data_IF_468595748824
#
_entry.id   IF_468595748824
#
_cell.length_a   1.000
_cell.length_b   1.000
_cell.length_c   1.000
_cell.angle_alpha   90.00
_cell.angle_beta   90.00
_cell.angle_gamma   90.00
#
_symmetry.space_group_name_H-M   'P 1'
#
loop_
_entity.id
_entity.type
_entity.pdbx_description
1 polymer ?
#
# COMPACT_ATOMS: atom_id res chain seq x y z
N UNK A 1 24.58 -12.78 0.74
CA UNK A 1 23.46 -12.67 0.00
C UNK A 1 23.52 -11.25 -0.29
N UNK A 2 23.22 -10.66 -1.74
CA UNK A 2 22.65 -9.23 -1.96
C UNK A 2 21.45 -9.18 -1.47
N UNK A 3 21.35 -8.06 -0.92
CA UNK A 3 20.18 -7.49 -0.49
C UNK A 3 19.22 -7.31 -1.58
N UNK A 4 19.40 -6.94 -2.58
CA UNK A 4 18.70 -7.09 -4.33
C UNK A 4 18.37 -8.48 -4.19
N UNK A 5 19.26 -9.45 -4.04
CA UNK A 5 18.59 -10.95 -4.23
C UNK A 5 17.29 -11.22 -3.49
N UNK A 6 17.78 -11.19 -1.79
CA UNK A 6 16.53 -10.98 -1.03
C UNK A 6 15.36 -10.88 -1.44
N UNK A 7 15.22 -9.67 -2.18
CA UNK A 7 14.03 -8.96 -2.32
C UNK A 7 13.47 -9.43 -3.50
N UNK A 8 14.11 -9.72 -4.33
CA UNK A 8 13.87 -10.54 -5.68
C UNK A 8 13.47 -11.84 -5.82
N UNK A 9 14.05 -12.57 -4.96
CA UNK A 9 13.24 -14.17 -4.05
C UNK A 9 12.49 -14.14 -3.34
N UNK A 10 12.05 -12.76 -3.20
CA UNK A 10 10.52 -13.10 -2.01
C UNK A 10 9.52 -12.52 -3.14
N UNK A 11 9.97 -11.78 -3.61
CA UNK A 11 8.77 -10.79 -4.63
C UNK A 11 8.55 -10.86 -6.00
N UNK A 12 9.50 -11.59 -6.82
CA UNK A 12 9.53 -11.14 -8.38
C UNK A 12 8.71 -12.75 -8.57
N UNK A 13 7.81 -12.66 -9.85
CA UNK A 13 7.11 -13.69 -10.25
C UNK A 13 8.71 -14.76 -10.98
N UNK A 14 8.51 -15.84 -10.86
CA UNK A 14 9.25 -16.74 -11.62
C UNK A 14 9.26 -16.75 -13.40
N UNK A 15 10.02 -16.21 -14.11
CA UNK A 15 9.63 -16.09 -15.72
C UNK A 15 9.55 -17.52 -15.81
N UNK A 16 9.90 -18.82 -15.72
CA UNK A 16 8.85 -20.08 -15.99
C UNK A 16 7.54 -20.38 -15.90
N UNK A 17 6.79 -19.31 -14.97
CA UNK A 17 5.35 -19.23 -14.83
C UNK A 17 5.30 -17.71 -15.67
N UNK A 18 5.87 -17.23 -16.57
CA UNK A 18 5.01 -15.99 -17.70
C UNK A 18 4.83 -17.18 -18.79
N UNK A 19 5.69 -17.89 -19.14
CA UNK A 19 5.87 -18.76 -20.50
C UNK A 19 4.94 -19.54 -20.37
N UNK A 20 4.37 -20.45 -19.41
CA UNK A 20 3.27 -21.43 -19.15
C UNK A 20 1.74 -20.33 -19.36
N UNK A 21 2.47 -19.37 -19.08
CA UNK A 21 1.01 -18.60 -19.36
C UNK A 21 0.73 -18.16 -20.90
N UNK A 22 1.61 -17.80 -21.43
CA UNK A 22 1.63 -17.80 -22.85
C UNK A 22 1.05 -19.01 -23.52
N UNK A 23 1.78 -19.43 -23.36
CA UNK A 23 1.21 -21.09 -24.03
C UNK A 23 -0.54 -21.87 -23.61
N UNK A 24 -1.15 -20.98 -23.01
CA UNK A 24 -2.19 -21.35 -21.95
C UNK A 24 -3.09 -20.50 -23.13
N UNK A 25 -2.24 -19.23 -23.12
CA UNK A 25 -3.69 -18.27 -23.63
C UNK A 25 -3.59 -18.54 -25.23
N UNK A 26 -2.48 -18.84 -25.78
CA UNK A 26 -2.78 -19.60 -27.53
C UNK A 26 -3.58 -20.40 -27.86
N UNK A 27 -3.40 -21.52 -26.74
CA UNK A 27 -4.19 -22.49 -27.22
C UNK A 27 -5.57 -22.58 -27.05
N UNK A 28 -6.34 -21.29 -26.33
CA UNK A 28 -7.98 -21.20 -26.07
C UNK A 28 -8.80 -19.86 -27.13
N UNK A 29 -7.73 -19.80 -28.05
CA UNK A 29 -8.29 -18.97 -29.36
C UNK A 29 -9.00 -19.62 -30.64
N UNK A 30 -8.34 -20.96 -30.61
CA UNK A 30 -8.76 -21.77 -31.61
C UNK A 30 -9.74 -22.38 -32.01
N UNK A 31 -11.18 -22.23 -31.29
CA UNK A 31 -12.07 -23.12 -31.63
C UNK A 31 -13.65 -21.67 -30.69
N UNK A 32 -13.80 -20.81 -31.50
CA UNK A 32 -15.41 -20.61 -31.71
C UNK A 32 -15.04 -19.34 -32.83
N UNK A 33 -15.02 -20.21 -33.89
CA UNK A 33 -15.91 -19.36 -35.74
C UNK A 33 -17.35 -20.42 -35.34
N UNK A 34 -18.47 -19.80 -36.12
CA UNK A 34 -19.15 -20.07 -36.53
C UNK A 34 -20.90 -20.39 -35.57
N UNK A 35 -21.06 -19.41 -35.87
CA UNK A 35 -22.79 -19.23 -36.19
C UNK A 35 -23.61 -18.04 -35.94
N UNK A 36 -24.19 -17.93 -37.01
CA UNK A 36 -25.46 -16.61 -37.78
C UNK A 36 -26.31 -16.55 -36.54
N UNK A 37 -27.02 -15.51 -36.27
CA UNK A 37 -27.87 -14.68 -37.14
C UNK A 37 -28.72 -14.09 -35.96
N UNK A 38 -28.79 -12.79 -36.47
CA UNK A 38 -30.62 -11.56 -36.33
C UNK A 38 -30.99 -11.56 -34.82
N UNK A 39 -31.26 -10.66 -34.71
CA UNK A 39 -32.47 -9.74 -34.63
C UNK A 39 -32.47 -8.77 -33.14
N UNK A 40 -32.30 -7.80 -33.41
CA UNK A 40 -33.10 -6.52 -32.80
C UNK A 40 -33.25 -6.48 -31.39
N UNK A 41 -33.21 -4.66 -30.70
CA UNK A 41 -33.57 -4.44 -30.00
C UNK A 41 -33.46 -4.52 -28.47
N UNK A 42 -33.60 -3.91 -27.84
CA UNK A 42 -33.58 -3.43 -25.74
C UNK A 42 -33.12 -3.18 -25.24
N UNK A 43 -32.47 -2.02 -25.12
CA UNK A 43 -32.37 -1.12 -24.07
C UNK A 43 -31.96 -1.39 -22.84
N UNK A 44 -31.24 -0.68 -22.33
CA UNK A 44 -30.93 -0.42 -20.60
C UNK A 44 -30.97 -1.57 -19.44
N UNK A 45 -30.80 -2.25 -20.14
CA UNK A 45 -30.28 -3.29 -18.46
C UNK A 45 -29.00 -4.03 -17.96
N UNK A 46 -28.29 -4.26 -19.10
CA UNK A 46 -26.77 -4.70 -19.26
C UNK A 46 -25.63 -3.79 -18.66
N UNK A 47 -25.99 -2.33 -17.94
CA UNK A 47 -24.80 -2.36 -17.28
C UNK A 47 -24.81 -3.11 -15.39
N UNK A 48 -25.77 -4.16 -15.61
CA UNK A 48 -25.10 -4.87 -14.08
C UNK A 48 -24.86 -5.97 -13.88
N UNK A 49 -24.79 -7.01 -15.53
CA UNK A 49 -24.06 -7.71 -15.04
C UNK A 49 -22.40 -8.48 -15.70
N UNK A 50 -22.25 -7.57 -16.10
CA UNK A 50 -20.21 -7.96 -16.71
C UNK A 50 -19.63 -7.84 -15.72
N UNK A 51 -19.71 -7.87 -13.99
CA UNK A 51 -18.57 -7.79 -12.94
C UNK A 51 -18.42 -9.04 -12.49
N UNK A 52 -18.99 -10.29 -13.28
CA UNK A 52 -18.52 -11.43 -12.76
C UNK A 52 -17.09 -11.96 -13.78
N UNK A 53 -15.84 -10.89 -13.86
CA UNK A 53 -14.82 -12.19 -14.53
C UNK A 53 -14.08 -11.95 -12.88
N UNK A 54 -14.45 -13.68 -13.15
CA UNK A 54 -13.61 -14.17 -12.18
C UNK A 54 -12.24 -14.55 -12.28
N UNK A 55 -11.45 -13.55 -11.96
CA UNK A 55 -9.72 -13.79 -12.40
C UNK A 55 -10.10 -15.23 -11.22
N UNK A 56 -10.01 -16.40 -12.06
CA UNK A 56 -9.58 -18.24 -11.51
C UNK A 56 -8.07 -17.72 -10.86
N UNK A 57 -8.11 -17.74 -9.36
CA UNK A 57 -6.61 -17.82 -8.39
C UNK A 57 -5.09 -19.23 -9.95
N UNK A 58 -4.19 -18.67 -9.71
CA UNK A 58 -3.20 -19.36 -10.02
C UNK A 58 -3.67 -21.03 -9.69
N UNK A 59 -4.05 -21.92 -11.16
CA UNK A 59 -3.62 -23.15 -10.70
C UNK A 59 -2.69 -23.78 -10.14
N UNK A 60 -2.82 -24.08 -8.45
CA UNK A 60 -1.49 -24.89 -7.98
C UNK A 60 -1.47 -26.36 -8.79
N UNK A 61 -0.05 -26.68 -8.87
CA UNK A 61 0.55 -27.58 -9.25
C UNK A 61 0.27 -28.86 -8.15
N UNK A 62 0.55 -29.87 -9.03
CA UNK A 62 0.10 -31.34 -8.00
C UNK A 62 1.52 -31.42 -7.13
N UNK A 63 2.58 -30.33 -7.48
CA UNK A 63 4.21 -29.99 -6.49
C UNK A 63 4.10 -29.20 -5.68
N UNK A 64 2.60 -28.16 -5.51
CA UNK A 64 2.40 -27.83 -4.44
C UNK A 64 1.74 -28.04 -3.03
N UNK A 65 1.27 -29.16 -3.48
CA UNK A 65 0.73 -29.87 -2.28
C UNK A 65 2.02 -30.98 -1.60
N UNK A 66 1.49 -30.81 0.07
CA UNK A 66 1.95 -32.14 0.66
C UNK A 66 1.07 -33.33 0.02
N UNK A 67 2.04 -34.75 0.82
CA UNK A 67 1.37 -35.85 0.87
C UNK A 67 -0.57 -35.73 1.69
N UNK A 68 -0.40 -34.78 1.93
CA UNK A 68 -1.69 -34.98 2.70
C UNK A 68 -2.96 -34.14 1.62
N UNK A 69 -2.31 -33.72 0.51
CA UNK A 69 -3.05 -32.45 -0.24
C UNK A 69 -2.91 -31.31 0.33
N UNK A 70 -2.59 -30.78 0.95
CA UNK A 70 -2.74 -28.94 1.83
C UNK A 70 -1.23 -28.30 0.99
N UNK A 71 -1.32 -27.21 1.65
CA UNK A 71 -0.33 -26.49 0.46
C UNK A 71 0.71 -26.04 1.70
N UNK A 72 1.75 -26.41 1.63
CA UNK A 72 2.86 -25.78 2.76
C UNK A 72 2.59 -24.31 3.22
N UNK A 73 2.61 -23.82 4.64
CA UNK A 73 3.06 -22.49 5.04
C UNK A 73 3.71 -21.94 4.35
N UNK A 74 4.96 -22.23 4.17
CA UNK A 74 6.04 -21.54 3.16
C UNK A 74 5.51 -21.08 2.25
N UNK A 75 5.71 -22.20 1.43
CA UNK A 75 4.69 -22.13 -0.15
C UNK A 75 3.52 -20.61 -0.18
N UNK A 76 2.26 -21.03 0.90
CA UNK A 76 1.38 -19.88 1.00
C UNK A 76 2.05 -18.44 1.45
N UNK A 77 3.24 -18.08 2.24
CA UNK A 77 3.65 -17.08 2.38
C UNK A 77 4.34 -16.65 1.62
N UNK A 78 4.70 -17.60 0.25
CA UNK A 78 5.28 -17.09 -0.47
C UNK A 78 4.48 -16.55 -2.23
N UNK A 79 3.63 -17.30 -2.41
CA UNK A 79 1.96 -16.99 -2.63
C UNK A 79 1.75 -15.61 -2.34
N UNK A 80 1.52 -15.14 -1.23
CA UNK A 80 0.79 -14.32 -0.20
C UNK A 80 2.10 -12.44 -1.01
N UNK A 81 3.13 -12.80 -0.43
CA UNK A 81 4.56 -12.00 -0.67
C UNK A 81 4.47 -11.90 -2.14
N UNK A 82 4.54 -12.60 -2.83
CA UNK A 82 4.51 -12.49 -4.30
C UNK A 82 3.18 -11.96 -4.57
N UNK A 83 1.87 -11.85 -4.46
CA UNK A 83 0.81 -11.41 -5.10
C UNK A 83 0.84 -9.54 -4.37
N UNK A 84 1.45 -9.65 -3.08
CA UNK A 84 1.52 -8.51 -2.54
C UNK A 84 2.90 -7.72 -3.11
N UNK A 85 3.76 -8.29 -3.80
CA UNK A 85 4.64 -7.59 -4.58
C UNK A 85 4.26 -7.04 -5.69
N UNK A 86 3.67 -8.23 -6.62
CA UNK A 86 2.93 -7.43 -7.87
C UNK A 86 1.47 -6.17 -7.62
N UNK A 87 1.52 -6.05 -6.77
CA UNK A 87 0.33 -4.98 -6.50
C UNK A 87 1.06 -3.79 -6.26
N UNK A 88 2.06 -3.55 -5.35
CA UNK A 88 3.10 -2.73 -4.78
C UNK A 88 3.60 -2.27 -5.87
N UNK A 89 4.35 -3.37 -6.58
CA UNK A 89 4.71 -2.46 -8.17
C UNK A 89 4.28 -2.37 -9.27
N UNK A 90 2.44 -2.75 -9.41
CA UNK A 90 1.70 -2.41 -10.36
C UNK A 90 0.88 -0.86 -9.97
N UNK A 91 1.06 -0.39 -8.39
CA UNK A 91 0.26 0.27 -7.81
C UNK A 91 1.25 1.91 -7.63
N UNK A 92 2.57 1.89 -7.77
CA UNK A 92 4.03 2.59 -7.59
C UNK A 92 4.88 2.58 -8.67
N UNK A 93 4.08 2.08 -10.06
CA UNK A 93 4.25 2.35 -11.53
C UNK A 93 4.88 3.38 -11.62
N UNK A 94 3.91 4.90 -11.27
CA UNK A 94 4.77 6.28 -11.96
C UNK A 94 5.67 6.94 -10.99
N UNK A 95 5.59 6.00 -9.61
CA UNK A 95 6.47 6.99 -8.53
C UNK A 95 8.09 6.48 -8.76
N UNK A 96 8.32 5.07 -9.33
CA UNK A 96 9.28 4.07 -9.31
C UNK A 96 9.69 4.61 -11.02
N UNK A 97 9.29 5.16 -12.02
CA UNK A 97 9.61 5.36 -13.14
C UNK A 97 10.40 6.71 -12.79
N UNK A 98 9.06 7.79 -12.19
CA UNK A 98 9.99 9.04 -11.93
C UNK A 98 11.06 9.39 -11.34
N UNK A 99 11.08 8.40 -10.06
CA UNK A 99 12.66 7.99 -9.12
C UNK A 99 13.54 7.41 -9.91
N UNK A 100 13.16 6.34 -10.87
CA UNK A 100 14.42 5.65 -11.36
C UNK A 100 14.94 6.69 -13.03
N UNK A 101 14.19 7.72 -13.62
CA UNK A 101 14.64 8.64 -14.41
C UNK A 101 15.75 9.85 -13.79
N UNK A 102 14.96 10.06 -12.57
CA UNK A 102 15.88 11.21 -12.13
C UNK A 102 17.10 10.61 -11.58
N UNK A 103 16.79 9.14 -10.92
CA UNK A 103 18.36 8.81 -10.45
C UNK A 103 19.18 8.26 -11.10
N UNK A 104 18.62 8.12 -13.08
CA UNK A 104 19.58 7.45 -13.77
C UNK A 104 20.65 8.85 -14.37
N UNK A 105 19.29 10.14 -14.20
CA UNK A 105 20.45 11.02 -14.89
C UNK A 105 20.97 12.02 -14.13
N UNK A 106 21.12 11.62 -12.74
CA UNK A 106 21.53 12.17 -11.68
C UNK A 106 23.23 11.41 -12.10
N UNK A 107 23.25 10.14 -11.91
CA UNK A 107 24.24 9.61 -12.36
C UNK A 107 25.11 9.46 -13.11
N UNK A 108 24.09 9.56 -14.69
CA UNK A 108 25.02 9.65 -16.10
C UNK A 108 25.72 11.60 -16.18
N UNK A 109 25.37 12.20 -15.34
CA UNK A 109 24.98 13.48 -14.83
C UNK A 109 26.78 13.58 -13.79
N UNK A 110 26.83 12.98 -13.04
CA UNK A 110 27.71 12.94 -12.05
C UNK A 110 28.54 11.74 -11.98
N UNK A 111 29.45 11.41 -12.36
CA UNK A 111 30.60 9.97 -12.75
C UNK A 111 31.41 10.13 -11.15
N UNK A 112 31.24 10.94 -10.49
CA UNK A 112 31.99 10.58 -9.32
C UNK A 112 31.12 11.25 -7.57
N UNK A 113 31.52 10.55 -6.38
CA UNK A 113 30.76 10.64 -5.40
C UNK A 113 31.68 11.53 -4.88
N UNK A 114 31.32 13.24 -5.50
CA UNK A 114 31.71 14.14 -4.63
C UNK A 114 30.19 15.59 -4.22
N UNK A 115 30.59 16.10 -3.52
CA UNK A 115 29.49 16.73 -2.67
C UNK A 115 28.65 17.76 -3.60
N UNK A 116 29.35 18.11 -5.30
CA UNK A 116 27.82 18.44 -5.92
C UNK A 116 26.78 17.72 -6.27
N UNK A 117 27.64 15.88 -6.36
CA UNK A 117 26.65 14.51 -6.59
C UNK A 117 25.74 14.84 -5.16
N UNK A 118 26.11 14.72 -3.79
CA UNK A 118 25.07 14.83 -3.31
C UNK A 118 24.17 16.31 -3.05
N UNK A 119 24.56 17.42 -2.94
CA UNK A 119 23.79 18.33 -2.98
C UNK A 119 22.62 18.11 -4.25
N UNK A 120 22.80 17.73 -5.24
CA UNK A 120 22.33 17.10 -6.24
C UNK A 120 21.12 15.98 -6.32
N UNK A 121 21.14 15.09 -5.35
CA UNK A 121 20.77 14.01 -4.67
C UNK A 121 20.31 14.28 -3.53
N UNK A 122 20.40 15.53 -3.44
CA UNK A 122 19.53 15.87 -1.86
C UNK A 122 18.14 16.88 -3.03
N UNK A 123 18.61 17.18 -3.69
CA UNK A 123 17.29 18.13 -4.06
C UNK A 123 16.52 17.35 -4.61
N UNK A 124 16.90 16.06 -5.56
CA UNK A 124 16.38 15.24 -5.98
C UNK A 124 15.12 14.15 -4.75
N UNK A 125 15.68 13.99 -3.83
CA UNK A 125 15.11 13.33 -3.01
C UNK A 125 13.98 14.17 -2.51
N UNK A 126 14.27 15.62 -1.89
CA UNK A 126 13.13 16.57 -1.80
C UNK A 126 11.83 16.82 -2.66
N UNK A 127 12.38 16.91 -3.86
CA UNK A 127 11.36 17.10 -5.34
C UNK A 127 10.81 15.65 -5.23
N UNK A 128 11.04 14.42 -4.81
CA UNK A 128 10.48 13.04 -4.72
C UNK A 128 9.96 13.06 -3.16
N UNK A 129 9.44 14.04 -2.51
CA UNK A 129 8.77 14.20 -1.35
C UNK A 129 9.10 13.16 -0.21
N UNK A 130 10.47 13.50 -0.47
CA UNK A 130 10.82 11.96 1.03
C UNK A 130 10.98 12.98 2.20
N UNK A 131 10.61 14.20 2.01
CA UNK A 131 10.72 15.16 3.32
C UNK A 131 12.64 16.00 3.61
N UNK A 132 12.38 16.70 4.19
CA UNK A 132 13.94 17.56 4.50
C UNK A 132 14.21 16.96 5.08
N UNK A 133 14.17 16.85 6.93
CA UNK A 133 14.80 15.97 7.11
C UNK A 133 15.29 14.31 7.41
N UNK A 134 14.44 13.74 6.84
CA UNK A 134 14.90 12.51 6.09
C UNK A 134 16.13 12.55 5.34
N UNK A 135 16.30 13.51 4.06
CA UNK A 135 16.33 13.84 2.92
C UNK A 135 18.08 13.66 3.90
N UNK A 136 18.42 14.97 4.88
CA UNK A 136 19.60 15.76 4.91
C UNK A 136 20.14 14.01 5.83
N UNK A 137 19.56 13.17 7.32
CA UNK A 137 19.88 11.82 7.42
C UNK A 137 20.40 10.93 6.28
N UNK A 138 19.85 11.09 5.41
CA UNK A 138 20.09 9.48 4.48
C UNK A 138 21.15 10.20 3.45
N UNK A 139 21.22 11.26 3.50
CA UNK A 139 22.36 11.74 2.92
C UNK A 139 23.91 11.97 3.36
N UNK A 140 23.46 12.24 4.49
CA UNK A 140 25.02 12.16 5.56
C UNK A 140 25.37 10.52 5.81
N UNK A 141 24.18 9.62 5.78
CA UNK A 141 24.62 8.52 6.18
C UNK A 141 25.19 7.39 4.85
N UNK A 142 24.76 8.06 3.98
CA UNK A 142 25.13 7.31 2.36
C UNK A 142 26.54 8.13 1.93
N UNK A 143 27.23 9.59 2.86
CA UNK A 143 28.35 9.93 2.75
C UNK A 143 29.41 8.87 3.51
N UNK A 144 28.92 8.74 4.87
CA UNK A 144 29.53 8.33 5.38
C UNK A 144 29.79 6.50 5.36
N UNK A 145 28.96 5.97 4.38
CA UNK A 145 28.83 4.85 3.98
C UNK A 145 30.41 4.35 2.58
N UNK A 146 29.85 5.67 1.35
CA UNK A 146 30.70 5.96 0.54
C UNK A 146 31.86 6.01 0.95
N UNK A 147 32.41 6.59 2.03
CA UNK A 147 33.84 6.92 2.59
C UNK A 147 33.89 5.12 2.97
N UNK A 148 33.18 5.18 3.56
CA UNK A 148 34.13 3.32 4.47
C UNK A 148 34.26 2.29 3.43
N UNK A 149 32.92 2.21 2.48
CA UNK A 149 33.44 1.58 0.97
C UNK A 149 34.41 1.87 0.40
N UNK A 150 34.80 2.60 0.36
CA UNK A 150 35.82 3.56 -0.84
C UNK A 150 35.13 3.79 -2.06
N UNK A 151 33.54 4.60 -1.96
CA UNK A 151 32.70 4.00 -3.36
C UNK A 151 33.12 5.37 -3.68
N UNK A 152 33.95 5.68 -5.31
CA UNK A 152 33.93 6.53 -6.10
C UNK A 152 33.10 6.65 -6.95
N UNK A 153 32.55 5.67 -7.45
CA UNK A 153 31.82 6.01 -8.92
C UNK A 153 30.35 5.94 -8.31
N UNK A 154 29.59 6.79 -8.87
CA UNK A 154 28.48 6.93 -8.45
C UNK A 154 27.09 5.80 -8.62
N UNK A 155 27.75 4.64 -10.01
CA UNK A 155 26.85 3.47 -10.08
C UNK A 155 27.14 2.77 -9.46
N UNK A 156 28.38 2.48 -8.47
CA UNK A 156 28.36 1.84 -7.64
C UNK A 156 27.47 1.81 -5.67
N UNK A 157 27.51 3.63 -5.87
CA UNK A 157 26.11 4.10 -4.84
C UNK A 157 24.64 3.39 -5.00
N UNK A 158 24.46 3.31 -6.23
CA UNK A 158 23.14 3.09 -6.50
C UNK A 158 22.52 1.72 -5.62
N UNK A 159 23.14 0.65 -5.01
CA UNK A 159 22.50 0.19 -4.45
C UNK A 159 22.82 0.23 -2.74
N UNK A 160 23.68 1.25 -2.40
CA UNK A 160 23.80 1.77 -1.21
C UNK A 160 22.66 2.56 -0.72
N UNK A 161 21.89 3.76 -1.77
CA UNK A 161 20.85 4.20 -1.58
C UNK A 161 19.79 3.77 -1.60
N UNK A 162 19.34 2.88 -2.42
CA UNK A 162 18.10 1.51 -2.22
C UNK A 162 18.71 0.99 -0.57
N UNK A 163 19.34 0.26 -0.32
CA UNK A 163 19.64 -0.44 0.82
C UNK A 163 19.26 0.91 2.14
N UNK A 164 19.82 2.14 2.19
CA UNK A 164 20.04 2.93 3.44
C UNK A 164 18.46 3.27 2.76
N UNK A 165 17.67 3.50 2.16
CA UNK A 165 16.26 3.75 2.29
C UNK A 165 15.20 2.59 2.79
N UNK A 166 15.78 1.24 2.89
CA UNK A 166 14.61 0.18 3.55
C UNK A 166 15.59 0.72 4.76
N UNK A 167 16.61 0.67 5.41
CA UNK A 167 17.24 0.71 6.63
C UNK A 167 16.03 1.91 7.53
N UNK A 168 16.35 2.83 6.82
CA UNK A 168 15.01 3.67 7.38
C UNK A 168 13.70 3.49 7.84
N UNK A 169 13.37 2.51 6.85
CA UNK A 169 11.94 1.61 7.49
C UNK A 169 11.79 1.07 8.51
N UNK A 170 13.25 0.23 8.52
CA UNK A 170 13.51 -0.87 9.36
C UNK A 170 14.30 -0.62 10.85
N UNK A 171 14.35 0.98 10.96
CA UNK A 171 14.73 1.24 12.57
C UNK A 171 13.62 1.44 13.98
N UNK A 172 12.70 1.31 13.11
CA UNK A 172 11.54 0.76 14.56
C UNK A 172 11.23 -0.33 14.33
N UNK A 173 10.34 -1.14 15.32
CA UNK A 173 9.97 -2.32 16.05
C UNK A 173 8.87 -2.48 14.86
N UNK A 174 9.28 -3.74 14.70
CA UNK A 174 8.57 -4.91 13.50
C UNK A 174 6.85 -5.39 13.36
N UNK A 175 6.34 -4.50 14.71
CA UNK A 175 4.70 -4.64 14.57
C UNK A 175 3.73 -3.39 14.67
N UNK A 176 4.45 -2.24 14.54
CA UNK A 176 4.06 -0.85 14.46
C UNK A 176 2.84 -1.16 13.36
N UNK A 177 3.19 -1.33 12.33
CA UNK A 177 1.63 -1.81 11.36
C UNK A 177 0.79 -2.65 11.62
N UNK A 178 0.76 -3.59 12.34
CA UNK A 178 -0.77 -4.32 12.59
C UNK A 178 -1.75 -3.53 13.37
N UNK A 179 -2.88 -3.91 12.70
CA UNK A 179 -4.22 -3.24 13.53
C UNK A 179 -4.26 -3.66 15.09
N UNK A 180 -4.43 -2.38 15.74
CA UNK A 180 -4.83 -2.94 17.46
C UNK A 180 -6.65 -3.49 17.27
N UNK A 181 -6.37 -4.85 16.66
CA UNK A 181 -7.77 -5.53 16.69
C UNK A 181 -8.00 -7.06 17.58
N UNK A 182 -8.50 -7.19 18.51
CA UNK A 182 -8.90 -8.52 19.62
C UNK A 182 -10.07 -9.22 18.88
N UNK A 183 -9.87 -10.73 19.06
CA UNK A 183 -11.04 -11.43 18.81
C UNK A 183 -11.69 -11.41 20.42
N UNK A 184 -13.52 -11.30 20.01
CA UNK A 184 -14.05 -11.88 21.04
C UNK A 184 -14.85 -9.98 21.53
N UNK A 185 -14.02 -9.28 21.64
CA UNK A 185 -14.44 -7.89 21.73
C UNK A 185 -15.06 -7.01 20.58
N UNK A 186 -15.62 -5.79 20.82
CA UNK A 186 -16.27 -5.12 19.92
C UNK A 186 -14.97 -3.95 19.65
N UNK A 187 -14.73 -4.46 18.19
CA UNK A 187 -13.29 -3.42 18.24
C UNK A 187 -13.94 -2.25 17.60
N UNK A 188 -13.83 -1.12 17.62
CA UNK A 188 -14.28 0.35 17.10
C UNK A 188 -12.75 0.90 16.34
N UNK A 189 -13.04 1.31 15.21
CA UNK A 189 -12.29 2.06 14.75
C UNK A 189 -12.63 3.56 13.98
N UNK A 190 -11.95 4.20 14.32
CA UNK A 190 -12.11 5.62 14.43
C UNK A 190 -11.32 6.48 12.62
N UNK A 191 -12.52 6.78 11.75
CA UNK A 191 -11.96 7.07 10.56
C UNK A 191 -11.56 9.12 10.51
N UNK A 192 -10.63 9.27 10.34
CA UNK A 192 -10.43 10.76 10.63
C UNK A 192 -9.27 11.14 9.18
N UNK A 193 -9.86 12.74 9.51
CA UNK A 193 -9.33 13.15 7.98
C UNK A 193 -9.97 14.30 6.97
N UNK A 194 -9.32 15.15 6.18
CA UNK A 194 -9.86 15.86 5.73
C UNK A 194 -10.62 15.39 4.40
N UNK A 195 -11.56 16.59 3.60
CA UNK A 195 -12.56 15.70 3.07
C UNK A 195 -11.91 15.67 1.22
N UNK A 196 -12.39 14.80 0.34
CA UNK A 196 -11.87 14.89 -0.68
C UNK A 196 -10.28 13.50 0.19
N UNK A 197 -9.95 13.23 0.61
CA UNK A 197 -8.43 12.07 0.90
C UNK A 197 -9.10 10.45 0.69
N UNK A 198 -10.61 10.24 0.01
CA UNK A 198 -10.91 8.97 0.59
C UNK A 198 -11.45 7.86 1.28
N UNK A 199 -11.44 9.00 2.91
CA UNK A 199 -12.60 8.29 4.11
C UNK A 199 -13.27 6.91 4.08
N UNK A 200 -14.57 7.59 3.33
CA UNK A 200 -15.44 6.67 3.28
C UNK A 200 -15.49 5.38 1.83
N UNK A 201 -14.24 5.84 0.92
CA UNK A 201 -13.90 4.74 -0.42
C UNK A 201 -13.12 3.98 0.86
N UNK A 202 -11.95 4.58 2.31
CA UNK A 202 -11.11 3.04 2.68
C UNK A 202 -12.18 2.34 3.29
N UNK A 203 -13.20 3.09 3.86
CA UNK A 203 -13.91 2.49 4.56
C UNK A 203 -14.79 1.37 4.42
N UNK A 204 -15.48 1.49 2.85
CA UNK A 204 -15.78 0.32 2.02
C UNK A 204 -15.47 -0.71 2.03
N UNK A 205 -13.61 0.15 1.54
CA UNK A 205 -12.93 -1.24 1.61
C UNK A 205 -12.06 -1.65 2.50
N UNK A 206 -11.84 -1.55 3.90
CA UNK A 206 -11.82 -2.21 5.25
C UNK A 206 -12.80 -2.91 5.52
N UNK A 207 -13.94 -2.76 5.14
CA UNK A 207 -15.22 -3.47 5.53
C UNK A 207 -15.27 -4.43 4.67
N UNK A 208 -15.15 -4.40 3.51
CA UNK A 208 -14.96 -5.49 2.46
C UNK A 208 -13.78 -6.60 3.18
N UNK A 209 -12.85 -6.18 2.84
CA UNK A 209 -11.66 -7.02 3.61
C UNK A 209 -11.93 -7.64 5.06
N UNK A 210 -12.36 -6.88 5.96
CA UNK A 210 -12.53 -7.79 7.17
C UNK A 210 -13.97 -8.57 7.12
N UNK A 211 -15.14 -8.27 6.28
CA UNK A 211 -15.95 -9.39 6.32
C UNK A 211 -15.68 -10.54 5.53
N UNK A 212 -14.77 -10.75 4.42
CA UNK A 212 -14.03 -11.98 3.55
C UNK A 212 -13.26 -12.45 4.79
N UNK A 213 -12.55 -12.11 5.42
CA UNK A 213 -11.83 -12.51 6.76
C UNK A 213 -12.94 -13.12 8.04
N UNK A 214 -14.35 -13.25 7.69
CA UNK A 214 -14.93 -13.93 8.26
C UNK A 214 -15.78 -13.19 9.43
N UNK A 215 -15.18 -11.92 9.60
CA UNK A 215 -15.57 -10.64 10.69
C UNK A 215 -16.93 -9.93 10.58
N UNK A 216 -17.99 -9.73 11.30
CA UNK A 216 -19.10 -8.91 11.87
C UNK A 216 -18.70 -7.66 11.63
N UNK A 217 -19.47 -6.94 10.73
CA UNK A 217 -18.84 -5.44 10.78
C UNK A 217 -20.14 -4.56 10.69
N UNK A 218 -19.58 -2.94 11.03
CA UNK A 218 -20.79 -2.46 10.96
C UNK A 218 -20.30 -1.37 10.62
N UNK A 219 -21.23 -0.28 9.59
CA UNK A 219 -20.87 1.23 9.47
C UNK A 219 -21.41 2.22 10.43
N UNK A 220 -20.76 3.12 10.95
CA UNK A 220 -21.51 4.44 11.60
C UNK A 220 -20.88 5.89 10.82
N UNK A 221 -22.51 6.19 10.12
CA UNK A 221 -22.29 7.50 9.54
C UNK A 221 -22.44 8.89 10.36
N UNK A 222 -21.11 9.27 10.38
CA UNK A 222 -20.47 10.26 11.00
C UNK A 222 -20.43 11.62 9.94
N UNK A 223 -20.02 11.42 9.24
CA UNK A 223 -20.05 13.09 8.20
C UNK A 223 -21.49 13.18 8.27
N UNK A 224 -22.61 13.58 9.29
CA UNK A 224 -23.75 14.65 9.39
C UNK A 224 -23.95 15.67 8.93
N UNK A 225 -22.91 16.58 8.35
CA UNK A 225 -23.11 17.79 7.28
C UNK A 225 -22.93 17.57 5.99
N UNK A 226 -23.06 16.47 5.95
CA UNK A 226 -23.56 15.93 4.17
C UNK A 226 -23.90 15.12 4.00
N UNK A 227 -25.14 15.87 3.45
CA UNK A 227 -26.49 14.29 2.86
C UNK A 227 -26.05 13.34 1.86
N UNK A 228 -24.78 13.67 1.26
CA UNK A 228 -24.07 13.16 0.05
C UNK A 228 -23.33 11.78 0.56
N UNK A 229 -22.70 12.35 1.70
CA UNK A 229 -21.35 11.26 2.33
C UNK A 229 -22.24 10.05 3.27
N UNK A 230 -23.53 10.50 3.74
CA UNK A 230 -24.39 10.00 4.39
C UNK A 230 -24.73 8.58 3.70
N UNK A 231 -24.96 8.92 1.97
CA UNK A 231 -25.56 8.26 1.16
C UNK A 231 -24.39 7.95 0.41
N UNK A 232 -23.60 7.75 0.45
CA UNK A 232 -22.49 7.11 -0.29
C UNK A 232 -22.08 5.69 0.70
N UNK A 233 -22.27 6.35 1.99
CA UNK A 233 -21.38 5.16 3.05
C UNK A 233 -23.13 4.01 3.07
N UNK A 234 -23.83 4.60 2.84
CA UNK A 234 -25.24 3.58 2.53
C UNK A 234 -24.86 2.71 1.26
N UNK A 235 -24.37 3.01 0.02
CA UNK A 235 -24.28 2.55 -1.30
C UNK A 235 -22.95 1.42 -0.81
N UNK A 236 -21.79 1.99 -0.29
CA UNK A 236 -20.61 1.11 0.33
C UNK A 236 -21.76 -0.23 1.42
N UNK A 237 -22.41 0.20 2.26
CA UNK A 237 -22.63 -0.68 3.25
C UNK A 237 -23.30 -1.76 2.11
N UNK A 238 -24.39 -1.56 1.29
CA UNK A 238 -25.26 -2.08 0.31
C UNK A 238 -24.40 -2.89 -0.28
N UNK A 239 -23.20 -2.26 -1.14
CA UNK A 239 -22.40 -3.32 -1.99
C UNK A 239 -21.50 -4.32 -1.18
N UNK A 240 -20.97 -3.81 -0.29
CA UNK A 240 -20.22 -4.87 0.69
C UNK A 240 -20.97 -5.78 1.70
N UNK A 241 -22.42 -5.22 1.69
CA UNK A 241 -23.11 -6.49 2.67
C UNK A 241 -23.50 -6.04 4.05
N UNK A 242 -23.06 -5.15 4.22
CA UNK A 242 -22.94 -4.69 5.75
C UNK A 242 -23.88 -3.78 6.32
N UNK A 243 -24.51 -3.50 7.66
CA UNK A 243 -25.19 -2.48 8.40
C UNK A 243 -24.57 -1.30 7.91
N UNK A 244 -25.40 -0.35 8.13
CA UNK A 244 -24.87 1.18 8.08
C UNK A 244 -26.26 1.77 9.41
N UNK A 245 -25.44 2.68 10.25
CA UNK A 245 -26.07 3.35 11.62
C UNK A 245 -25.87 4.79 10.97
N UNK A 246 -27.01 5.23 10.91
CA UNK A 246 -26.72 6.93 9.88
C UNK A 246 -28.04 7.26 10.71
N UNK A 247 -28.20 8.97 11.00
CA UNK A 247 -29.21 9.80 11.36
C UNK A 247 -29.75 10.77 10.21
N UNK A 248 -30.76 11.30 10.04
CA UNK A 248 -30.32 12.82 9.35
C UNK A 248 -29.48 13.42 9.09
N UNK A 249 -29.60 14.65 7.81
CA UNK A 249 -28.19 15.50 7.98
C UNK A 249 -28.50 16.54 9.29
N UNK A 250 -27.26 16.80 9.76
CA UNK A 250 -27.59 17.97 10.58
C UNK A 250 -27.66 17.64 11.80
N UNK A 251 -27.85 16.01 11.89
CA UNK A 251 -27.55 15.24 13.30
C UNK A 251 -26.53 15.64 14.25
N UNK A 252 -26.15 15.19 15.34
CA UNK A 252 -24.78 15.28 16.05
C UNK A 252 -24.13 13.84 15.61
N UNK A 253 -22.90 14.20 15.50
CA UNK A 253 -21.83 13.16 15.25
C UNK A 253 -21.75 12.23 15.97
N UNK A 254 -21.75 12.79 17.75
CA UNK A 254 -21.41 11.62 18.44
C UNK A 254 -23.19 11.05 18.85
N UNK A 255 -24.04 11.34 18.91
CA UNK A 255 -25.22 10.44 18.66
C UNK A 255 -25.38 9.51 17.97
N UNK A 256 -24.86 9.63 16.49
CA UNK A 256 -24.73 8.53 15.62
C UNK A 256 -23.61 7.70 16.38
N UNK A 257 -22.73 7.77 17.04
CA UNK A 257 -22.22 7.17 17.14
C UNK A 257 -22.25 5.87 18.19
N UNK A 258 -23.07 6.96 19.39
CA UNK A 258 -23.77 6.08 20.19
C UNK A 258 -24.59 5.21 19.83
N UNK A 259 -25.53 5.65 18.83
CA UNK A 259 -26.61 4.59 18.37
C UNK A 259 -26.04 3.35 17.67
N UNK A 260 -24.89 3.72 17.15
CA UNK A 260 -23.91 2.69 16.46
C UNK A 260 -23.76 1.67 17.26
N UNK A 261 -22.78 2.14 18.14
CA UNK A 261 -22.05 1.33 19.36
C UNK A 261 -23.58 0.45 20.18
N UNK A 262 -24.18 1.16 20.82
CA UNK A 262 -25.88 0.19 21.02
C UNK A 262 -25.89 -0.91 19.81
N UNK A 263 -26.17 -0.70 18.71
CA UNK A 263 -26.61 -1.27 18.00
C UNK A 263 -25.69 -2.59 17.90
N UNK A 264 -24.27 -2.30 17.47
CA UNK A 264 -23.11 -3.04 17.64
C UNK A 264 -22.85 -4.29 18.76
N UNK A 265 -23.50 -3.44 19.75
CA UNK A 265 -23.16 -4.63 20.83
C UNK A 265 -24.44 -5.57 20.88
N UNK A 266 -25.23 -4.95 20.46
CA UNK A 266 -26.34 -6.31 20.66
C UNK A 266 -26.87 -6.95 19.56
N UNK A 267 -26.11 -6.57 18.13
CA UNK A 267 -26.09 -7.40 17.60
C UNK A 267 -24.55 -8.72 16.97
N UNK A 268 -23.70 -8.16 18.51
CA UNK A 268 -22.93 -9.01 18.65
C UNK A 268 -21.59 -8.89 17.15
N UNK A 269 -21.24 -7.56 17.00
CA UNK A 269 -20.78 -6.99 15.62
C UNK A 269 -18.91 -7.18 16.15
N UNK A 270 -18.16 -7.67 15.39
CA UNK A 270 -16.49 -7.68 15.98
C UNK A 270 -16.19 -6.33 15.39
N UNK A 271 -16.60 -5.19 14.46
CA UNK A 271 -15.95 -4.25 14.03
C UNK A 271 -16.70 -3.39 13.52
N UNK A 272 -16.66 -2.46 14.45
CA UNK A 272 -17.65 -1.13 14.03
C UNK A 272 -16.49 -0.02 13.36
N UNK A 273 -16.71 0.57 12.08
CA UNK A 273 -16.03 1.25 11.35
C UNK A 273 -16.57 2.84 11.45
N UNK A 274 -15.81 3.73 12.35
CA UNK A 274 -16.97 5.10 12.16
C UNK A 274 -16.14 5.56 11.15
N UNK A 275 -17.01 6.44 10.03
CA UNK A 275 -17.19 8.08 9.64
C UNK A 275 -16.68 8.91 10.14
N UNK A 276 -16.35 9.92 9.15
CA UNK A 276 -16.39 11.78 10.92
C UNK A 276 -16.24 12.82 9.27
N UNK A 277 -16.59 13.93 10.09
CA UNK A 277 -16.68 14.87 8.63
C UNK A 277 -14.46 15.12 8.55
N UNK A 278 -14.71 16.17 7.74
CA UNK A 278 -13.44 16.50 7.59
C UNK A 278 -13.07 17.49 6.84
N UNK A 279 -14.24 18.78 7.30
CA UNK A 279 -14.23 20.15 7.16
C UNK A 279 -12.98 20.75 8.01
N UNK A 280 -12.10 20.72 7.30
CA UNK A 280 -10.45 21.63 7.77
C UNK A 280 -10.38 23.21 7.56
N UNK A 281 -11.18 24.28 7.08
CA UNK A 281 -11.83 25.20 7.13
C UNK A 281 -12.49 25.86 7.95
N UNK A 282 -12.88 24.99 8.81
CA UNK A 282 -13.45 25.22 10.86
C UNK A 282 -12.53 24.50 11.26
N UNK A 283 -11.05 24.30 11.34
CA UNK A 283 -10.18 23.71 11.97
C UNK A 283 -11.10 23.39 13.67
N UNK A 284 -11.38 24.48 14.13
CA UNK A 284 -11.10 24.50 15.67
C UNK A 284 -12.79 23.55 16.41
N UNK A 285 -13.54 24.11 14.66
CA UNK A 285 -15.02 23.47 15.31
C UNK A 285 -14.94 21.65 15.03
N UNK A 286 -13.97 21.46 13.93
CA UNK A 286 -13.90 20.01 13.69
C UNK A 286 -12.72 19.23 14.86
N UNK A 287 -11.82 20.02 15.09
CA UNK A 287 -11.34 19.19 16.40
C UNK A 287 -12.44 19.02 17.44
N UNK A 288 -12.85 20.62 17.71
CA UNK A 288 -14.24 20.06 18.89
C UNK A 288 -15.14 18.75 18.60
N UNK A 289 -15.54 18.75 17.40
CA UNK A 289 -16.46 17.33 17.20
C UNK A 289 -15.91 16.17 17.12
N UNK A 290 -14.36 16.19 17.13
CA UNK A 290 -13.74 14.58 17.20
C UNK A 290 -13.32 14.79 18.27
N UNK A 291 -12.93 15.63 19.29
CA UNK A 291 -12.88 15.04 21.00
C UNK A 291 -14.04 14.93 21.31
N UNK A 292 -15.73 15.60 21.25
CA UNK A 292 -16.62 15.08 21.76
C UNK A 292 -17.22 13.23 21.22
N UNK A 293 -16.72 13.46 19.73
CA UNK A 293 -17.04 11.94 19.37
C UNK A 293 -16.05 10.88 20.17
N UNK A 294 -14.91 10.85 20.38
CA UNK A 294 -14.06 10.65 20.54
C UNK A 294 -13.96 10.00 22.36
N UNK A 295 -14.92 11.08 22.79
CA UNK A 295 -15.16 10.84 24.43
C UNK A 295 -16.51 9.81 24.06
N UNK A 296 -17.51 9.98 23.72
CA UNK A 296 -18.40 9.37 23.89
C UNK A 296 -18.14 7.83 23.41
N UNK A 297 -17.69 7.80 22.07
CA UNK A 297 -17.31 6.11 22.10
C UNK A 297 -16.27 5.88 23.50
N UNK A 298 -15.25 6.29 23.58
CA UNK A 298 -14.66 5.58 25.38
C UNK A 298 -15.75 5.70 25.87
N UNK A 299 -16.39 6.10 26.23
CA UNK A 299 -17.52 6.10 27.61
C UNK A 299 -18.32 4.87 27.33
N UNK A 300 -18.57 4.80 26.54
CA UNK A 300 -19.32 4.02 25.71
C UNK A 300 -19.08 2.48 25.21
N UNK A 301 -17.62 2.26 25.23
CA UNK A 301 -16.64 1.24 24.90
C UNK A 301 -14.76 1.38 25.72
N UNK A 302 -14.70 0.74 26.45
CA UNK A 302 -13.89 1.26 27.51
C UNK A 302 -12.93 1.40 26.35
N UNK A 303 -11.25 2.06 26.55
CA UNK A 303 -10.62 1.83 25.47
C UNK A 303 -10.65 2.15 24.46
N UNK A 304 -12.04 2.45 23.63
CA UNK A 304 -11.94 2.78 22.15
C UNK A 304 -11.86 4.55 22.43
N UNK A 305 -11.61 5.02 20.91
CA UNK A 305 -11.71 3.80 19.63
C UNK A 305 -10.09 3.12 19.71
N UNK A 306 -9.83 1.65 19.33
CA UNK A 306 -8.89 0.95 19.77
C UNK A 306 -8.15 1.13 18.50
N UNK A 307 -8.31 1.62 17.38
CA UNK A 307 -7.77 2.44 16.17
C UNK A 307 -8.28 4.04 15.57
N UNK A 308 -7.71 4.72 15.55
CA UNK A 308 -7.83 6.34 15.37
C UNK A 308 -7.25 6.39 13.76
N UNK A 309 -7.72 5.70 12.50
CA UNK A 309 -6.63 6.09 12.09
C UNK A 309 -6.91 7.06 10.86
N UNK A 310 -6.02 7.68 10.61
CA UNK A 310 -5.68 9.11 9.50
C UNK A 310 -5.27 9.03 8.36
N UNK A 311 -6.75 8.94 7.38
CA UNK A 311 -6.82 9.17 6.02
C UNK A 311 -6.06 10.55 5.62
N UNK A 312 -4.97 9.83 4.36
CA UNK A 312 -4.13 10.85 3.83
C UNK A 312 -4.11 10.72 2.62
N UNK A 313 -3.89 11.86 1.63
CA UNK A 313 -4.02 11.69 0.11
C UNK A 313 -3.02 11.56 -0.39
N UNK A 314 -1.73 10.82 -0.78
CA UNK A 314 -0.54 10.62 -1.21
C UNK A 314 0.00 11.88 -2.27
N UNK A 315 -0.75 12.45 -2.94
CA UNK A 315 -0.95 13.11 -4.22
C UNK A 315 -0.55 14.64 -3.53
N UNK A 316 -0.77 14.88 -2.10
CA UNK A 316 -0.65 16.17 -1.39
C UNK A 316 0.18 16.26 -1.05
N UNK A 317 1.50 15.81 -0.91
CA UNK A 317 2.67 15.54 -0.54
C UNK A 317 3.17 16.22 0.79
N UNK A 318 3.86 16.74 0.99
CA UNK A 318 4.22 17.89 2.53
C UNK A 318 3.02 18.06 3.07
N UNK A 319 1.90 19.09 2.15
CA UNK A 319 1.08 19.09 2.96
C UNK A 319 -0.13 17.86 3.50
N UNK A 320 -0.05 16.81 2.70
CA UNK A 320 -0.04 15.33 3.93
C UNK A 320 0.28 15.59 5.29
N UNK A 321 1.69 16.12 5.51
CA UNK A 321 2.24 15.80 6.95
C UNK A 321 2.07 17.04 7.45
N UNK A 322 1.91 18.24 7.18
CA UNK A 322 0.94 19.36 8.10
C UNK A 322 -0.53 18.71 8.28
N UNK A 323 -0.68 18.31 7.81
CA UNK A 323 -2.62 17.80 7.75
C UNK A 323 -2.52 16.39 9.11
N UNK A 324 -1.05 15.72 9.30
CA UNK A 324 -1.08 14.64 10.04
C UNK A 324 -0.67 15.31 11.14
N UNK A 325 0.11 16.12 11.44
CA UNK A 325 0.47 17.12 12.75
C UNK A 325 -0.93 17.79 13.19
N UNK A 326 -1.93 18.13 12.61
CA UNK A 326 -3.14 18.50 13.10
C UNK A 326 -4.28 18.06 14.01
N UNK A 327 -4.23 16.59 13.03
CA UNK A 327 -5.02 15.56 13.30
C UNK A 327 -4.29 14.95 15.01
N UNK A 328 -3.13 14.06 14.81
CA UNK A 328 -2.15 13.55 15.75
C UNK A 328 -2.76 14.33 17.11
N UNK A 329 -3.12 15.78 17.44
CA UNK A 329 -2.73 16.50 18.90
C UNK A 329 -4.29 16.36 19.50
N UNK A 330 -4.58 15.61 18.74
CA UNK A 330 -6.53 15.94 19.15
C UNK A 330 -7.19 14.43 19.33
N UNK A 331 -6.65 13.66 18.11
CA UNK A 331 -7.57 12.28 17.78
C UNK A 331 -6.78 10.88 18.49
N UNK A 332 -5.51 11.81 19.08
CA UNK A 332 -4.35 10.22 19.20
C UNK A 332 -4.43 9.33 18.06
N UNK A 333 -3.97 9.75 16.86
CA UNK A 333 -4.27 8.62 15.63
C UNK A 333 -3.16 7.68 15.95
N UNK A 334 -3.33 6.53 16.02
CA UNK A 334 -2.36 5.50 16.17
C UNK A 334 -2.14 4.62 14.63
N UNK A 335 -2.93 4.97 13.85
CA UNK A 335 -2.28 4.51 12.24
C UNK A 335 -2.58 5.71 11.26
N UNK A 336 -2.08 5.49 9.77
CA UNK A 336 -2.38 6.40 8.45
C UNK A 336 -2.52 5.50 7.79
N UNK A 337 -3.69 5.64 6.86
CA UNK A 337 -3.86 5.33 6.00
C UNK A 337 -3.36 6.18 4.62
N UNK A 338 -2.93 5.83 3.84
CA UNK A 338 -2.04 6.68 2.41
C UNK A 338 -2.74 6.62 1.24
N UNK A 339 -3.98 7.46 1.06
CA UNK A 339 -4.65 6.37 0.17
C UNK A 339 -4.05 7.26 -1.67
N UNK A 340 -4.95 6.87 -2.61
CA UNK A 340 -3.91 7.29 -3.87
C UNK A 340 -2.91 7.27 -4.14
N UNK A 341 -1.76 6.76 -3.89
CA UNK A 341 -0.50 6.25 -3.76
C UNK A 341 -0.14 5.95 -5.70
N UNK A 342 -0.92 5.07 -6.22
CA UNK A 342 -1.21 4.68 -7.22
C UNK A 342 -1.55 6.08 -8.61
N UNK A 343 -1.73 7.46 -7.78
CA UNK A 343 -2.06 8.33 -8.63
C UNK A 343 -0.52 9.20 -8.66
N UNK A 344 0.51 9.15 -7.79
CA UNK A 344 1.42 9.82 -7.71
C UNK A 344 2.63 9.51 -7.89
N UNK A 345 3.31 10.61 -8.40
CA UNK A 345 4.70 10.30 -9.19
C UNK A 345 5.62 10.08 -7.73
N UNK A 346 5.77 10.58 -6.81
CA UNK A 346 6.10 11.18 -5.51
C UNK A 346 5.90 10.04 -4.45
N UNK A 347 5.90 8.96 -4.32
CA UNK A 347 6.18 7.87 -3.43
C UNK A 347 7.08 8.35 -2.26
N UNK A 348 7.67 9.07 -2.34
CA UNK A 348 8.68 9.41 -1.16
C UNK A 348 8.15 9.65 0.18
N UNK A 349 6.67 9.85 0.02
CA UNK A 349 6.25 10.96 1.41
C UNK A 349 5.72 9.75 2.15
N UNK A 350 5.90 8.46 2.20
CA UNK A 350 5.82 7.34 2.65
C UNK A 350 6.59 7.47 3.98
N UNK A 351 8.42 7.90 3.32
CA UNK A 351 9.31 8.01 4.16
C UNK A 351 9.11 9.11 5.25
N UNK A 352 8.81 10.07 4.40
CA UNK A 352 8.41 11.31 5.48
C UNK A 352 7.42 11.46 6.60
N UNK A 353 6.41 10.30 5.88
CA UNK A 353 5.44 10.31 7.45
C UNK A 353 6.03 9.52 8.42
N UNK A 354 6.82 8.28 8.55
CA UNK A 354 7.82 7.36 9.16
C UNK A 354 8.64 8.10 9.95
N UNK A 355 9.36 9.00 9.57
CA UNK A 355 10.46 9.67 10.12
C UNK A 355 10.00 11.04 10.77
N UNK A 356 9.18 11.31 10.10
CA UNK A 356 8.66 13.28 10.82
C UNK A 356 7.49 12.77 11.83
N UNK A 357 6.42 11.76 12.20
CA UNK A 357 5.59 11.49 12.61
C UNK A 357 5.56 10.93 13.34
N UNK A 358 6.24 10.09 13.91
CA UNK A 358 6.11 8.68 13.96
C UNK A 358 5.24 7.55 14.36
N UNK A 359 4.05 7.76 13.32
CA UNK A 359 3.40 7.51 12.84
C UNK A 359 3.23 6.08 12.42
N UNK A 360 2.70 4.97 12.42
CA UNK A 360 2.92 3.69 11.14
C UNK A 360 1.73 4.13 10.72
N UNK A 361 2.56 3.67 9.15
CA UNK A 361 1.05 3.18 8.26
C UNK A 361 0.65 2.16 8.00
N UNK A 362 -0.51 1.99 7.87
CA UNK A 362 -1.43 0.81 8.44
C UNK A 362 -1.85 0.45 7.01
N UNK A 363 -2.39 0.77 6.08
CA UNK A 363 -3.06 0.55 4.99
C UNK A 363 -2.52 1.79 3.77
N UNK A 364 -2.18 1.21 2.43
CA UNK A 364 -1.83 2.14 1.41
C UNK A 364 -3.18 1.61 0.17
N UNK A 365 -3.66 3.12 -0.38
CA UNK A 365 -4.62 2.50 -1.73
C UNK A 365 -3.50 2.65 -2.67
N UNK A 366 -3.56 1.51 -3.40
CA UNK A 366 -3.09 1.32 -5.03
C UNK A 366 -3.95 1.04 -6.17
N UNK A 367 -4.70 1.85 -5.48
CA UNK A 367 -6.17 1.72 -7.07
C UNK A 367 -7.35 1.81 -6.69
N UNK A 368 -8.13 1.66 -7.62
CA UNK A 368 -9.92 2.03 -7.54
C UNK A 368 -10.87 0.79 -6.94
N UNK A 369 -9.57 -0.66 -7.16
CA UNK A 369 -10.34 -1.94 -6.82
C UNK A 369 -10.62 -1.97 -5.68
N UNK A 370 -11.94 -2.99 -5.33
CA UNK A 370 -12.39 -2.95 -3.34
C UNK A 370 -10.51 -3.63 -3.00
N UNK A 371 -9.97 -4.49 -3.77
CA UNK A 371 -8.82 -5.30 -3.26
C UNK A 371 -7.65 -4.49 -3.04
N UNK A 372 -7.66 -3.39 -3.81
CA UNK A 372 -6.35 -2.37 -3.62
C UNK A 372 -6.21 -1.69 -2.33
N UNK A 373 -6.92 -1.70 -1.30
CA UNK A 373 -6.60 -1.24 -0.18
C UNK A 373 -5.71 -2.77 0.33
N UNK A 374 -4.89 -1.98 0.75
CA UNK A 374 -3.48 -2.87 0.85
C UNK A 374 -2.66 -2.77 2.23
N UNK A 375 -2.89 -4.16 3.25
CA UNK A 375 -1.72 -3.64 4.45
C UNK A 375 -0.49 -2.84 3.80
N UNK A 376 -0.07 -1.97 4.92
CA UNK A 376 1.42 -1.68 4.44
C UNK A 376 2.35 -2.50 4.91
N UNK A 377 3.54 -2.78 3.99
CA UNK A 377 4.63 -3.73 4.11
C UNK A 377 5.89 -2.93 3.80
N UNK A 378 6.85 -2.93 4.39
CA UNK A 378 7.72 -2.00 3.83
C UNK A 378 9.12 -2.28 2.93
N UNK A 379 8.98 -3.75 2.78
CA UNK A 379 10.11 -4.66 1.68
C UNK A 379 8.73 -4.23 0.31
N UNK A 380 7.24 -4.71 0.77
CA UNK A 380 7.12 -5.14 -0.42
C UNK A 380 6.61 -3.66 -1.24
N UNK A 381 6.87 -2.37 -0.54
CA UNK A 381 6.87 -0.75 -0.63
C UNK A 381 8.20 -0.87 -1.46
N UNK A 382 9.27 -1.23 -0.98
CA UNK A 382 10.56 -0.90 -1.36
C UNK A 382 10.55 -1.63 -2.55
N UNK A 383 10.09 -3.46 -2.82
CA UNK A 383 10.51 -4.01 -4.01
C UNK A 383 9.37 -3.05 -5.33
N UNK A 384 7.95 -2.35 -4.83
CA UNK A 384 7.27 -1.74 -5.63
C UNK A 384 8.04 -0.66 -5.71
N UNK A 385 9.07 0.41 -5.54
CA UNK A 385 9.50 1.12 -5.70
C UNK A 385 10.86 1.59 -6.36
N UNK A 386 11.16 -0.07 -6.35
CA UNK A 386 12.34 -0.15 -6.80
C UNK A 386 13.06 -1.25 -7.73
N UNK A 387 11.95 -2.13 -8.12
CA UNK A 387 11.58 -3.44 -9.00
C UNK A 387 12.60 -3.65 -10.12
N UNK A 388 12.76 -2.55 -10.92
CA UNK A 388 13.35 -2.50 -12.41
C UNK A 388 14.35 -2.58 -11.43
N UNK A 389 15.46 -1.88 -10.74
CA UNK A 389 16.86 -1.96 -10.54
C UNK A 389 16.90 -2.50 -9.75
N UNK A 390 16.00 -3.72 -8.80
CA UNK A 390 16.43 -4.83 -8.51
C UNK A 390 16.37 -5.88 -8.86
N UNK A 391 15.59 -5.92 -10.84
CA UNK A 391 15.73 -7.52 -11.31
C UNK A 391 16.58 -7.32 -12.82
N UNK A 392 16.77 -5.91 -12.74
CA UNK A 392 18.14 -5.90 -13.93
C UNK A 392 19.31 -6.19 -12.70
N UNK A 393 19.77 -6.12 -11.96
CA UNK A 393 21.42 -6.29 -11.08
C UNK A 393 21.67 -7.99 -11.74
N UNK A 394 20.69 -8.53 -11.79
CA UNK A 394 21.29 -10.20 -11.85
C UNK A 394 21.20 -10.38 -13.63
N UNK A 395 21.13 -10.07 -14.25
CA UNK A 395 21.51 -10.16 -16.01
C UNK A 395 22.96 -9.50 -16.05
N UNK A 396 23.44 -8.58 -15.23
CA UNK A 396 24.64 -8.33 -15.70
C UNK A 396 25.31 -9.38 -14.68
N UNK A 397 24.95 -9.74 -13.80
CA UNK A 397 25.95 -10.85 -13.11
C UNK A 397 26.04 -12.03 -13.58
N UNK A 398 24.91 -12.62 -14.17
CA UNK A 398 24.74 -13.61 -15.05
C UNK A 398 25.76 -13.45 -16.13
N UNK A 399 25.65 -12.54 -16.72
CA UNK A 399 26.63 -12.50 -17.79
C UNK A 399 28.00 -12.51 -17.91
N UNK A 400 28.56 -11.74 -16.86
CA UNK A 400 30.20 -11.99 -16.02
C UNK A 400 30.08 -13.25 -15.84
N UNK A 401 29.77 -13.60 -15.31
CA UNK A 401 30.20 -15.34 -14.20
C UNK A 401 30.20 -16.56 -16.00
N UNK A 402 29.22 -15.93 -16.63
CA UNK A 402 28.90 -16.83 -17.90
C UNK A 402 30.33 -16.54 -18.80
N UNK A 403 30.52 -15.52 -18.88
CA UNK A 403 32.39 -15.10 -19.32
C UNK A 403 33.54 -15.59 -19.04
N UNK A 404 33.65 -15.38 -18.06
CA UNK A 404 34.34 -15.91 -17.01
C UNK A 404 34.52 -17.80 -16.77
N UNK A 405 33.46 -18.12 -17.06
CA UNK A 405 33.54 -19.73 -16.91
C UNK A 405 33.95 -20.10 -18.47
N UNK A 406 33.67 -19.19 -19.77
CA UNK A 406 34.11 -19.61 -21.05
C UNK A 406 35.17 -19.30 -21.14
N UNK A 407 36.37 -18.59 -20.75
CA UNK A 407 37.30 -18.06 -20.89
C UNK A 407 38.37 -18.91 -19.95
N UNK A 408 37.99 -19.54 -18.77
CA UNK A 408 38.59 -20.62 -17.99
C UNK A 408 38.75 -21.85 -18.74
N UNK A 409 37.63 -22.38 -20.05
CA UNK A 409 37.42 -23.24 -20.39
C UNK A 409 38.13 -23.74 -21.78
N UNK A 410 38.87 -22.36 -22.19
CA UNK A 410 39.23 -21.88 -23.81
C UNK A 410 41.10 -22.26 -23.30
N UNK A 411 41.59 -21.69 -22.01
CA UNK A 411 43.05 -21.93 -21.78
C UNK A 411 43.50 -23.28 -21.29
N UNK A 412 42.82 -24.48 -20.90
CA UNK A 412 43.06 -26.04 -20.83
C UNK A 412 43.13 -26.97 -22.17
N UNK A 413 42.70 -26.21 -23.09
CA UNK A 413 43.09 -26.65 -24.49
C UNK A 413 44.10 -26.64 -24.96
N UNK A 414 45.49 -25.66 -24.52
CA UNK A 414 46.13 -25.44 -25.55
C UNK A 414 48.10 -26.01 -24.92
N UNK A 415 47.97 -27.73 -24.10
CA UNK A 415 49.07 -28.32 -23.91
C UNK A 415 49.10 -29.27 -24.21
N UNK A 416 49.26 -29.83 -25.59
CA UNK A 416 49.47 -31.58 -26.02
C UNK A 416 50.50 -31.02 -27.07
#
# INVERSE_FOLDING_TARGET
MSFFKRLKDKFATNKENEEVKSLTEEQGQDKLEDTHSEGSTQDVNDLAENAEVKKKPRKLSEADFDDDGLISIEDFEEIEAQKMGAKFKAGLEKSRQNFQEQLNNLIARYRKVDEDFFEALEEMLITADVGFNTVMTLTEELRMEAQRRNIQDTEDLREVIVEKIVEIYHQEDDNLEAMNLEDGRLNVILMVGVNGVGKTTTIGKLAYRYKMEGKKVMLAAGDTFRAGAIDQLKVWGERVGVDVISQSEGSDPAAVMYDAINAAKNKGVDILICDTAGRLQNKTNLMQELEKVKRVINRAVPDAPHEALLCLDATTGQNALSQARNFKEVTNVTGIVLTKLDGTAKGGIVLAIRNELHIPVKYVGLGEQLDDLQPFNPESYVYGLFADMIEQNEEITTVENDQIVTEEKDDNHGSK
#
